data_IF_611393545869
#
_entry.id   IF_611393545869
#
_cell.length_a   1.000
_cell.length_b   1.000
_cell.length_c   1.000
_cell.angle_alpha   90.00
_cell.angle_beta   90.00
_cell.angle_gamma   90.00
#
_symmetry.space_group_name_H-M   'P 1'
#
loop_
_entity.id
_entity.type
_entity.pdbx_description
1 polymer ?
#
# COMPACT_ATOMS: atom_id res chain seq x y z
N UNK A 1 2.00 -4.00 -26.03
CA UNK A 1 1.00 -4.44 -24.67
C UNK A 1 1.40 -3.57 -23.26
N UNK A 2 0.41 -3.00 -22.60
CA UNK A 2 0.44 -1.83 -22.01
C UNK A 2 0.32 -2.88 -20.69
N UNK A 3 1.50 -2.53 -19.91
CA UNK A 3 1.56 -3.19 -18.33
C UNK A 3 0.51 -2.81 -17.84
N UNK A 4 -0.52 -3.22 -16.91
CA UNK A 4 -1.32 -3.00 -16.07
C UNK A 4 -0.36 -2.56 -14.76
N UNK A 5 0.02 -1.03 -14.54
CA UNK A 5 0.81 -0.88 -13.56
C UNK A 5 -0.16 -0.87 -12.32
N UNK A 6 -0.33 -2.16 -11.09
CA UNK A 6 -1.00 -1.95 -10.08
C UNK A 6 0.04 -0.96 -8.84
N UNK A 7 -0.82 -0.36 -8.49
CA UNK A 7 -0.21 0.27 -6.90
C UNK A 7 -0.23 -0.77 -6.21
N UNK A 8 0.66 -1.15 -5.10
CA UNK A 8 0.90 -1.48 -3.74
C UNK A 8 1.25 -0.50 -2.73
N UNK A 9 0.24 -0.77 -1.86
CA UNK A 9 0.25 0.35 -0.92
C UNK A 9 1.30 -0.14 0.23
N UNK A 10 2.90 0.25 1.48
CA UNK A 10 3.35 -0.23 1.47
C UNK A 10 3.64 0.10 2.89
N UNK A 11 3.22 -1.02 4.18
CA UNK A 11 3.46 0.50 5.48
C UNK A 11 4.11 -0.58 6.14
N UNK A 12 5.55 0.44 6.88
CA UNK A 12 6.38 -0.09 7.79
C UNK A 12 6.38 0.80 8.99
N UNK A 13 6.57 -0.04 9.65
CA UNK A 13 7.13 0.30 11.19
C UNK A 13 8.42 -0.48 12.28
N UNK A 14 8.75 0.00 12.11
CA UNK A 14 10.28 -0.29 12.54
C UNK A 14 11.21 -1.93 11.79
N UNK A 15 10.69 -2.42 12.46
CA UNK A 15 11.09 -4.13 11.54
C UNK A 15 10.42 -4.54 10.56
N UNK A 16 8.85 -4.44 11.02
CA UNK A 16 7.18 -4.35 10.03
C UNK A 16 7.08 -4.10 9.06
N UNK A 17 7.06 -4.91 7.86
CA UNK A 17 6.84 -4.27 6.69
C UNK A 17 5.77 -4.89 5.73
N UNK A 18 4.38 -4.57 5.63
CA UNK A 18 3.29 -4.87 5.28
C UNK A 18 3.05 -4.46 3.99
N UNK A 19 2.23 -5.21 3.10
CA UNK A 19 1.84 -5.09 1.58
C UNK A 19 0.59 -4.84 1.27
N UNK A 20 -0.15 -3.94 0.43
CA UNK A 20 -1.48 -3.87 0.43
C UNK A 20 -2.09 -3.62 -0.64
N UNK A 21 -2.48 -4.12 -1.41
CA UNK A 21 -3.11 -3.85 -2.72
C UNK A 21 -4.32 -2.99 -2.89
N UNK A 22 -4.91 -2.62 -1.53
CA UNK A 22 -6.40 -2.03 -1.34
C UNK A 22 -6.27 -1.33 -0.27
N UNK A 23 -6.21 0.14 -0.54
CA UNK A 23 -6.72 1.23 1.18
C UNK A 23 -7.74 0.39 2.03
N UNK A 24 -8.82 0.17 1.05
CA UNK A 24 -9.75 -0.36 2.22
C UNK A 24 -9.66 -1.58 3.19
N UNK A 25 -9.07 -2.30 2.28
CA UNK A 25 -8.31 -3.72 3.21
C UNK A 25 -7.53 -3.24 4.01
N UNK A 26 -6.87 -3.04 3.59
CA UNK A 26 -5.41 -2.13 4.85
C UNK A 26 -6.34 -1.63 6.32
N UNK A 27 -7.55 -0.78 5.75
CA UNK A 27 -8.43 -0.13 6.81
C UNK A 27 -9.70 -1.12 7.47
N UNK A 28 -9.88 -2.37 7.04
CA UNK A 28 -10.34 -3.02 7.25
C UNK A 28 -9.67 -3.88 8.64
N UNK A 29 -8.14 -4.18 8.11
CA UNK A 29 -7.38 -5.31 9.08
C UNK A 29 -7.15 -4.37 10.01
N UNK A 30 -6.92 -2.86 10.11
CA UNK A 30 -6.09 -2.09 10.46
C UNK A 30 -7.04 -0.73 11.46
N UNK A 31 -8.12 -1.42 11.94
CA UNK A 31 -9.36 0.18 12.39
C UNK A 31 -8.93 1.10 12.91
N UNK A 32 -7.61 1.34 13.16
CA UNK A 32 -7.36 2.46 14.02
C UNK A 32 -6.76 3.47 12.59
N UNK A 33 -6.95 2.88 11.25
CA UNK A 33 -6.63 4.11 10.26
C UNK A 33 -7.35 4.62 9.99
N UNK A 34 -7.83 5.53 9.83
CA UNK A 34 -8.91 6.48 9.05
C UNK A 34 -8.56 6.24 7.37
N UNK A 35 -9.40 5.33 6.56
CA UNK A 35 -9.20 5.91 4.99
C UNK A 35 -9.41 7.36 4.20
N UNK A 36 -10.43 8.22 5.29
CA UNK A 36 -10.61 9.13 4.19
C UNK A 36 -9.13 10.14 4.67
N UNK A 37 -8.79 9.90 5.79
CA UNK A 37 -7.50 10.45 6.02
C UNK A 37 -6.23 10.11 5.35
N UNK A 38 -6.20 8.52 5.09
CA UNK A 38 -4.97 8.46 4.04
C UNK A 38 -5.06 8.72 2.77
N UNK A 39 -6.10 8.35 2.65
CA UNK A 39 -7.08 9.19 1.06
C UNK A 39 -6.57 10.17 0.55
N UNK A 40 -6.15 11.54 1.68
CA UNK A 40 -6.00 12.94 1.69
C UNK A 40 -4.72 13.29 1.29
N UNK A 41 -3.68 12.39 2.01
CA UNK A 41 -2.37 12.46 2.38
C UNK A 41 -1.80 12.13 0.84
N UNK A 42 -0.38 13.01 0.71
CA UNK A 42 0.40 12.60 -0.12
C UNK A 42 1.35 11.67 -0.13
N UNK A 43 1.37 10.29 -0.52
CA UNK A 43 2.48 9.41 -0.27
C UNK A 43 3.88 10.16 -0.65
N UNK A 44 5.19 9.54 -0.10
CA UNK A 44 5.08 8.90 1.40
C UNK A 44 4.75 9.87 2.55
N UNK A 45 4.05 9.82 3.52
CA UNK A 45 3.75 9.71 4.77
C UNK A 45 3.58 8.88 5.93
N UNK A 46 3.92 9.77 7.12
CA UNK A 46 3.95 9.04 8.50
C UNK A 46 2.47 9.51 8.94
N UNK A 47 1.73 8.11 9.79
CA UNK A 47 1.05 8.59 10.49
C UNK A 47 0.95 7.17 11.79
N UNK A 48 0.55 7.73 12.76
CA UNK A 48 0.35 6.52 14.31
C UNK A 48 1.70 6.01 14.19
N UNK A 49 3.06 6.00 13.09
CA UNK A 49 4.06 5.20 13.74
C UNK A 49 4.56 4.54 12.55
N UNK A 50 3.63 4.44 11.73
CA UNK A 50 3.38 3.54 10.41
C UNK A 50 3.60 4.93 9.13
N UNK A 51 5.19 4.35 8.49
CA UNK A 51 5.16 5.18 7.09
C UNK A 51 4.21 4.41 6.24
N UNK A 52 3.73 5.00 5.50
CA UNK A 52 3.24 4.54 4.49
C UNK A 52 3.77 5.19 2.74
N UNK A 53 4.23 4.44 2.30
CA UNK A 53 4.38 4.21 0.85
C UNK A 53 3.76 3.81 -0.20
N UNK A 54 3.56 4.18 -1.71
CA UNK A 54 2.72 3.73 -2.62
C UNK A 54 4.16 3.46 -3.96
N UNK A 55 4.21 2.05 -4.07
CA UNK A 55 5.22 1.68 -5.36
C UNK A 55 4.06 1.24 -6.52
N UNK A 56 3.78 1.76 -8.01
CA UNK A 56 3.98 0.72 -9.06
C UNK A 56 4.89 -0.75 -8.88
N UNK A 57 3.93 -1.19 -9.07
CA UNK A 57 4.54 -2.50 -8.89
C UNK A 57 4.39 -3.14 -10.47
N UNK A 58 4.98 -3.22 -11.07
CA UNK A 58 5.15 -3.59 -13.00
C UNK A 58 4.46 -5.16 -12.43
N UNK A 59 3.44 -6.26 -12.60
CA UNK A 59 2.67 -7.24 -12.38
C UNK A 59 3.77 -7.80 -13.81
N UNK A 60 4.33 -8.62 -13.98
CA UNK A 60 4.79 -9.30 -15.01
C UNK A 60 4.29 -9.84 -14.61
N UNK A 61 3.15 -11.14 -15.59
CA UNK A 61 2.56 -12.27 -15.71
C UNK A 61 3.97 -13.14 -15.05
N UNK A 62 4.48 -13.76 -14.74
CA UNK A 62 5.28 -14.58 -14.44
C UNK A 62 4.28 -15.80 -15.13
N UNK A 63 4.93 -16.09 -16.70
CA UNK A 63 4.67 -16.97 -17.07
C UNK A 63 5.99 -18.36 -16.44
N UNK A 64 5.62 -19.32 -15.95
CA UNK A 64 6.56 -20.26 -14.66
C UNK A 64 5.48 -21.27 -14.00
N UNK A 65 5.31 -22.29 -14.36
CA UNK A 65 5.33 -23.53 -15.08
C UNK A 65 4.77 -24.53 -15.21
#
# INVERSE_FOLDING_TARGET
MAAALNNIIILTCGDLREFWTSLVLLCEAHPEFSYHYIKKNKFPFEYKGWTFEKEPVNVKKGNGE
#
